data_IF_881192680270
#
_entry.id   IF_881192680270
#
_cell.length_a   1.000
_cell.length_b   1.000
_cell.length_c   1.000
_cell.angle_alpha   90.00
_cell.angle_beta   90.00
_cell.angle_gamma   90.00
#
_symmetry.space_group_name_H-M   'P 1'
#
loop_
_entity.id
_entity.type
_entity.pdbx_description
1 polymer ?
#
# COMPACT_ATOMS: atom_id res chain seq x y z
N UNK A 1 2.69 25.77 6.87
CA UNK A 1 2.06 26.68 6.13
C UNK A 1 0.67 26.24 5.42
N UNK A 2 0.08 26.50 4.67
CA UNK A 2 -1.64 26.40 4.57
C UNK A 2 -1.24 24.87 3.18
N UNK A 3 -0.29 24.71 2.28
CA UNK A 3 -0.56 23.88 1.55
C UNK A 3 -0.11 22.46 2.82
N UNK A 4 0.96 22.89 3.20
CA UNK A 4 0.97 21.31 3.88
C UNK A 4 -0.19 21.06 5.12
N UNK A 5 -0.81 22.24 5.45
CA UNK A 5 -1.94 21.63 6.21
C UNK A 5 -3.19 20.99 5.52
N UNK A 6 -3.09 21.30 4.37
CA UNK A 6 -4.29 20.72 3.70
C UNK A 6 -3.96 19.32 3.11
N UNK A 7 -2.66 19.20 2.35
CA UNK A 7 -2.11 17.69 2.14
C UNK A 7 -1.64 17.03 3.36
N UNK A 8 -1.67 17.29 4.72
CA UNK A 8 -1.40 16.61 6.18
C UNK A 8 -3.38 16.21 6.23
N UNK A 9 -4.35 17.24 6.25
CA UNK A 9 -5.25 16.89 6.65
C UNK A 9 -5.88 15.94 5.33
N UNK A 10 -5.87 15.72 4.15
CA UNK A 10 -6.30 15.19 3.40
C UNK A 10 -5.33 13.77 3.32
N UNK A 11 -4.21 13.35 3.32
CA UNK A 11 -3.58 12.52 3.22
C UNK A 11 -2.93 11.85 4.19
N UNK A 12 -2.92 12.37 5.71
CA UNK A 12 -2.44 11.67 7.31
C UNK A 12 -3.48 11.61 7.63
N UNK A 13 -4.82 12.46 7.95
CA UNK A 13 -5.67 13.04 8.60
C UNK A 13 -7.16 12.52 8.36
N UNK A 14 -7.17 11.81 6.78
CA UNK A 14 -8.16 11.57 6.07
C UNK A 14 -9.20 12.23 6.15
N UNK A 15 -9.03 13.82 6.27
CA UNK A 15 -10.32 15.18 5.98
C UNK A 15 -10.48 15.32 4.88
N UNK A 16 -11.66 14.88 4.03
CA UNK A 16 -11.57 15.27 2.39
C UNK A 16 -11.50 16.63 2.24
N UNK A 17 -11.39 17.14 0.64
CA UNK A 17 -11.29 18.87 0.64
C UNK A 17 -12.62 19.61 0.41
N UNK A 18 -13.44 18.62 0.58
CA UNK A 18 -14.62 19.17 0.78
C UNK A 18 -15.06 19.66 2.46
N UNK A 19 -14.35 18.81 3.22
CA UNK A 19 -15.07 18.91 4.46
C UNK A 19 -13.61 20.17 5.19
N UNK A 20 -12.52 20.15 4.21
CA UNK A 20 -11.60 21.38 4.77
C UNK A 20 -12.05 22.77 4.77
N UNK A 21 -12.75 22.77 3.37
CA UNK A 21 -13.07 23.85 2.10
C UNK A 21 -14.28 24.15 3.44
N UNK A 22 -15.13 23.35 3.92
CA UNK A 22 -16.41 24.01 4.83
C UNK A 22 -15.58 24.20 6.19
N UNK A 23 -14.70 23.99 6.58
CA UNK A 23 -13.50 24.51 8.23
C UNK A 23 -13.38 25.96 7.74
N UNK A 24 -12.78 26.23 6.66
CA UNK A 24 -12.57 27.61 6.05
C UNK A 24 -13.73 28.32 5.93
N UNK A 25 -14.46 28.06 5.18
CA UNK A 25 -15.62 28.47 5.55
C UNK A 25 -16.10 29.02 6.86
N UNK A 26 -16.14 28.04 7.56
CA UNK A 26 -16.67 28.57 9.37
C UNK A 26 -15.82 29.85 9.64
N UNK A 27 -14.50 29.85 9.54
CA UNK A 27 -13.95 30.93 9.67
C UNK A 27 -13.96 32.38 8.83
N UNK A 28 -15.19 32.24 7.89
CA UNK A 28 -15.09 33.20 6.89
C UNK A 28 -14.38 33.42 5.87
N UNK A 29 -13.61 32.41 5.61
CA UNK A 29 -12.93 32.44 4.16
C UNK A 29 -13.31 30.98 3.04
N UNK A 30 -14.02 32.34 2.41
CA UNK A 30 -14.43 31.57 0.95
C UNK A 30 -13.21 31.21 0.10
N UNK A 31 -13.29 29.63 -0.01
CA UNK A 31 -11.87 29.00 -1.06
C UNK A 31 -12.86 28.23 -2.31
N UNK A 32 -12.61 28.17 -3.21
CA UNK A 32 -13.26 27.62 -4.39
C UNK A 32 -12.57 26.23 -4.41
N UNK A 33 -13.89 25.34 -4.64
CA UNK A 33 -13.13 24.47 -4.92
C UNK A 33 -12.02 23.79 -5.90
N UNK A 34 -12.31 24.75 -7.17
CA UNK A 34 -11.36 24.47 -8.27
C UNK A 34 -9.75 25.20 -7.58
N UNK A 35 -9.88 26.09 -6.40
CA UNK A 35 -8.73 26.57 -6.21
C UNK A 35 -7.71 25.65 -5.28
N UNK A 36 -9.00 24.79 -4.23
CA UNK A 36 -8.57 23.71 -3.43
C UNK A 36 -7.72 22.99 -3.87
N UNK A 37 -8.25 22.36 -4.93
CA UNK A 37 -8.03 21.04 -5.55
C UNK A 37 -7.09 21.62 -6.54
N UNK A 38 -6.72 22.61 -7.57
CA UNK A 38 -5.32 22.97 -7.91
C UNK A 38 -4.11 23.05 -6.90
N UNK A 39 -4.37 23.99 -5.84
CA UNK A 39 -3.22 23.81 -4.64
C UNK A 39 -2.77 22.70 -4.64
N UNK A 40 -3.85 21.44 -4.43
CA UNK A 40 -3.51 20.11 -4.14
C UNK A 40 -2.80 19.85 -5.37
N UNK A 41 -3.20 19.18 -6.45
CA UNK A 41 -2.46 19.07 -7.18
C UNK A 41 -1.13 19.77 -7.55
N UNK A 42 -0.99 20.91 -7.65
CA UNK A 42 0.29 21.82 -7.99
C UNK A 42 0.97 21.47 -6.56
N UNK A 43 0.81 21.12 -5.65
CA UNK A 43 1.97 20.54 -4.60
C UNK A 43 2.32 19.33 -4.51
N UNK A 44 1.52 18.14 -5.19
CA UNK A 44 1.38 17.18 -5.25
C UNK A 44 2.97 16.97 -6.74
N UNK A 45 2.73 17.97 -7.73
CA UNK A 45 3.74 18.28 -8.57
C UNK A 45 5.07 17.76 -8.34
N UNK A 46 4.90 18.81 -7.69
CA UNK A 46 6.26 19.16 -6.80
C UNK A 46 6.55 18.18 -6.20
N UNK A 47 5.97 17.31 -5.59
CA UNK A 47 6.97 16.17 -4.28
C UNK A 47 7.16 14.88 -5.24
N UNK A 48 7.27 14.97 -6.59
CA UNK A 48 7.15 13.58 -7.92
C UNK A 48 8.40 13.61 -7.30
N UNK A 49 9.83 14.43 -7.59
CA UNK A 49 11.09 13.58 -7.09
C UNK A 49 10.88 13.07 -5.80
N UNK A 50 10.50 13.71 -5.09
CA UNK A 50 10.86 12.36 -3.81
C UNK A 50 9.72 11.29 -4.17
N UNK A 51 8.72 11.03 -4.68
CA UNK A 51 8.07 9.98 -5.17
C UNK A 51 9.06 8.86 -6.11
N UNK A 52 9.71 9.66 -7.18
CA UNK A 52 10.42 9.15 -7.80
C UNK A 52 12.11 8.36 -6.84
N UNK A 53 12.57 8.87 -6.49
CA UNK A 53 13.84 9.09 -5.19
C UNK A 53 13.05 7.42 -4.40
N UNK A 54 11.98 7.64 -3.68
CA UNK A 54 11.71 6.62 -2.86
C UNK A 54 11.11 5.27 -3.67
N UNK A 55 10.91 5.18 -5.01
CA UNK A 55 11.03 3.99 -6.13
C UNK A 55 12.75 4.07 -6.06
N UNK A 56 13.66 4.64 -6.34
CA UNK A 56 14.82 4.30 -6.36
C UNK A 56 15.06 3.45 -5.30
N UNK A 57 15.16 4.30 -4.32
CA UNK A 57 15.68 3.62 -2.79
C UNK A 57 14.88 2.15 -2.42
N UNK A 58 13.80 2.11 -3.32
CA UNK A 58 12.88 0.41 -3.01
C UNK A 58 13.45 -0.48 -3.44
N UNK A 59 13.81 -0.31 -4.99
CA UNK A 59 14.41 -1.50 -6.04
C UNK A 59 15.77 -1.45 -5.46
N UNK A 60 16.36 -0.43 -4.46
CA UNK A 60 18.12 -1.25 -3.94
C UNK A 60 18.07 -1.91 -2.61
N UNK A 61 16.81 -1.64 -2.42
CA UNK A 61 16.74 -2.90 -0.82
C UNK A 61 16.85 -4.27 -0.96
N UNK A 62 17.50 -4.85 -0.09
CA UNK A 62 17.74 -6.37 -0.29
C UNK A 62 16.75 -6.93 0.36
N UNK A 63 15.34 -6.15 1.78
CA UNK A 63 14.10 -6.93 1.60
C UNK A 63 13.12 -6.23 1.76
N UNK A 64 12.02 -6.78 0.74
CA UNK A 64 10.90 -6.20 0.45
C UNK A 64 9.69 -7.49 0.72
N UNK A 65 8.70 -6.46 1.56
CA UNK A 65 7.23 -6.83 1.94
C UNK A 65 6.38 -6.65 0.67
N UNK A 66 5.48 -7.47 -0.30
CA UNK A 66 4.89 -6.88 -1.18
C UNK A 66 3.71 -6.82 -0.80
N UNK A 67 2.38 -6.73 -1.07
CA UNK A 67 0.92 -6.85 -1.54
C UNK A 67 0.44 -6.04 -1.91
N UNK A 68 -0.69 -6.15 -2.16
CA UNK A 68 -2.11 -5.68 -3.33
C UNK A 68 -3.08 -5.11 -2.32
N UNK A 69 -3.79 -4.22 -2.31
CA UNK A 69 -5.11 -3.22 -1.30
C UNK A 69 -5.58 -3.33 -2.57
N UNK A 70 -7.22 -3.79 -2.79
CA UNK A 70 -8.13 -3.49 -3.45
C UNK A 70 -8.86 -1.80 -3.25
N UNK A 71 -8.94 -1.02 -4.05
CA UNK A 71 -9.40 0.75 -3.96
C UNK A 71 -10.73 0.65 -5.10
N UNK A 72 -12.07 1.32 -4.53
CA UNK A 72 -12.71 1.96 -5.35
C UNK A 72 -12.33 3.23 -6.12
N UNK A 73 -12.47 3.31 -7.26
CA UNK A 73 -11.83 4.29 -7.93
C UNK A 73 -13.03 5.09 -8.98
N UNK A 74 -13.23 6.37 -8.55
CA UNK A 74 -14.14 7.18 -9.48
C UNK A 74 -12.82 8.03 -10.21
N UNK A 75 -13.16 7.93 -11.59
CA UNK A 75 -12.74 8.56 -12.43
C UNK A 75 -13.96 8.84 -13.37
N UNK A 76 -13.22 9.92 -14.55
CA UNK A 76 -14.23 10.62 -15.67
C UNK A 76 -14.42 9.23 -16.81
N UNK A 77 -14.18 8.85 -16.77
CA UNK A 77 -13.62 7.27 -17.96
C UNK A 77 -15.15 6.00 -17.07
N UNK A 78 -15.38 6.17 -16.29
CA UNK A 78 -16.80 5.63 -15.32
C UNK A 78 -17.70 6.44 -15.17
N UNK A 79 -18.53 6.81 -15.55
CA UNK A 79 -19.20 8.06 -15.16
C UNK A 79 -20.31 7.48 -14.20
N UNK A 80 -20.48 7.29 -13.11
CA UNK A 80 -21.66 6.91 -12.19
C UNK A 80 -21.34 5.81 -11.30
N UNK A 81 -20.36 4.97 -11.59
CA UNK A 81 -19.69 3.76 -11.21
C UNK A 81 -18.10 3.51 -10.74
N UNK A 82 -17.94 3.29 -9.81
CA UNK A 82 -16.31 3.29 -9.37
C UNK A 82 -16.02 2.32 -10.49
N UNK A 83 -14.45 2.43 -10.95
CA UNK A 83 -13.59 0.89 -10.81
C UNK A 83 -13.03 0.40 -9.55
N UNK A 84 -12.52 -0.59 -10.04
CA UNK A 84 -11.47 -1.76 -9.08
C UNK A 84 -10.09 -1.18 -9.78
N UNK A 85 -9.59 -0.43 -8.66
CA UNK A 85 -7.95 -0.40 -8.79
C UNK A 85 -7.22 -1.07 -7.27
N UNK A 86 -6.08 -0.96 -7.58
CA UNK A 86 -5.11 -1.80 -6.58
C UNK A 86 -4.07 -0.68 -6.30
N UNK A 87 -3.55 -0.16 -4.96
CA UNK A 87 -2.73 -0.09 -4.46
C UNK A 87 -1.53 -1.45 -4.38
N UNK A 88 -0.32 -1.27 -5.29
CA UNK A 88 0.55 -2.52 -5.22
C UNK A 88 1.63 -1.53 -3.88
N UNK A 89 1.76 -2.16 -2.75
CA UNK A 89 2.49 -1.81 -1.41
C UNK A 89 3.53 -2.21 -0.90
N UNK A 90 5.05 -1.80 -1.42
CA UNK A 90 6.13 -2.33 -1.59
C UNK A 90 6.80 -1.47 0.42
N UNK A 91 6.75 -2.44 0.76
CA UNK A 91 7.60 -1.68 2.43
C UNK A 91 8.76 -2.56 2.40
N UNK A 92 9.41 -1.55 2.72
CA UNK A 92 10.86 -2.46 3.27
C UNK A 92 11.25 -1.99 5.26
N UNK A 93 11.22 -3.20 5.67
CA UNK A 93 10.95 -2.65 7.24
C UNK A 93 11.89 -2.79 8.23
N UNK A 94 13.32 -2.64 7.44
CA UNK A 94 14.29 -2.35 7.57
C UNK A 94 14.97 -0.66 7.95
N UNK A 95 14.11 -0.25 6.46
CA UNK A 95 14.15 1.25 6.65
C UNK A 95 13.15 1.81 6.92
N UNK A 96 12.19 1.34 7.08
CA UNK A 96 10.71 1.73 7.53
C UNK A 96 10.07 2.72 6.82
N UNK A 97 10.38 2.02 5.71
CA UNK A 97 9.77 3.37 4.24
C UNK A 97 8.96 1.90 3.82
N UNK A 98 7.49 3.12 3.02
CA UNK A 98 6.61 2.25 1.98
C UNK A 98 6.23 3.12 1.32
N UNK A 99 6.40 2.49 0.05
CA UNK A 99 5.74 2.74 -1.72
C UNK A 99 4.57 2.17 -2.14
N UNK A 100 3.71 3.22 -1.88
CA UNK A 100 2.00 2.91 -2.79
C UNK A 100 2.20 3.35 -3.95
N UNK A 101 2.43 2.04 -5.27
CA UNK A 101 1.77 2.21 -6.38
C UNK A 101 0.46 2.09 -6.88
N UNK A 102 -0.08 3.18 -7.22
CA UNK A 102 -1.42 2.58 -8.00
C UNK A 102 -1.50 2.01 -9.40
N UNK A 103 -2.28 1.06 -9.44
CA UNK A 103 -2.73 0.30 -11.29
C UNK A 103 -3.91 -0.03 -11.03
N UNK A 104 -4.34 0.07 -11.92
CA UNK A 104 -5.92 -0.67 -12.22
C UNK A 104 -6.36 -1.88 -12.76
N UNK A 105 -5.04 -2.51 -12.30
CA UNK A 105 -5.01 -4.27 -12.51
C UNK A 105 -4.15 -4.35 -11.37
N UNK A 106 -4.47 -5.95 -11.13
CA UNK A 106 -3.86 -6.79 -10.14
C UNK A 106 -3.02 -8.28 -10.94
N UNK A 107 -2.79 -7.76 -12.23
CA UNK A 107 -2.35 -8.69 -13.13
C UNK A 107 -0.59 -8.65 -12.41
N UNK A 108 -0.11 -9.90 -12.64
CA UNK A 108 1.65 -10.18 -11.82
C UNK A 108 2.61 -9.20 -12.84
N UNK A 109 1.95 -8.78 -13.90
CA UNK A 109 3.08 -8.08 -14.83
C UNK A 109 3.22 -6.56 -14.23
N UNK A 110 2.28 -6.28 -13.34
CA UNK A 110 2.09 -5.14 -12.81
C UNK A 110 3.57 -4.59 -11.96
N UNK A 111 3.69 -5.60 -10.81
CA UNK A 111 5.22 -5.49 -10.22
C UNK A 111 6.52 -5.52 -10.77
N UNK A 112 6.51 -6.36 -12.12
CA UNK A 112 7.43 -6.07 -13.16
C UNK A 112 8.52 -4.94 -13.00
N UNK A 113 7.60 -3.55 -12.94
CA UNK A 113 8.83 -2.08 -13.07
C UNK A 113 9.32 -2.41 -11.88
N UNK A 114 9.35 -2.61 -11.12
CA UNK A 114 9.81 -3.25 -9.30
C UNK A 114 10.38 -4.08 -8.80
N UNK A 115 10.11 -5.22 -9.46
CA UNK A 115 10.64 -6.71 -9.22
C UNK A 115 11.62 -7.11 -9.96
N UNK A 116 11.68 -6.68 -11.34
CA UNK A 116 12.45 -7.30 -12.54
C UNK A 116 13.97 -7.61 -12.27
N UNK A 117 14.73 -6.36 -11.65
CA UNK A 117 15.62 -6.62 -11.28
C UNK A 117 16.04 -6.60 -9.63
N UNK A 118 15.10 -6.51 -9.24
CA UNK A 118 15.23 -7.26 -7.48
C UNK A 118 16.23 -8.02 -7.03
N UNK A 119 16.68 -8.04 -5.99
CA UNK A 119 17.61 -9.06 -5.53
C UNK A 119 17.86 -9.32 -4.16
N UNK A 120 17.49 -10.19 -2.96
CA UNK A 120 17.48 -10.70 -1.80
C UNK A 120 16.29 -11.37 -1.28
N UNK A 121 15.65 -10.41 -0.67
CA UNK A 121 14.41 -11.52 0.53
C UNK A 121 13.00 -11.00 -0.11
N UNK A 122 11.68 -11.85 -0.90
CA UNK A 122 10.69 -10.89 -1.52
C UNK A 122 10.31 -11.73 -0.22
N UNK A 123 9.03 -10.96 0.38
CA UNK A 123 7.82 -11.43 1.08
C UNK A 123 6.55 -11.49 0.56
N UNK A 124 5.78 -12.11 0.22
CA UNK A 124 4.36 -12.02 -0.28
C UNK A 124 3.33 -12.41 0.15
N UNK A 125 2.51 -12.14 0.33
CA UNK A 125 0.90 -13.34 0.37
C UNK A 125 1.26 -15.08 -0.16
N UNK A 126 0.27 -15.33 -0.31
CA UNK A 126 0.30 -16.75 -1.30
C UNK A 126 -0.12 -16.71 -2.74
N UNK A 127 -0.07 -15.40 -3.08
CA UNK A 127 -0.95 -15.08 -4.66
C UNK A 127 0.15 -15.27 -5.85
N UNK A 128 -0.36 -16.42 -6.77
CA UNK A 128 0.55 -17.13 -7.87
C UNK A 128 1.31 -15.89 -8.33
N UNK A 129 0.85 -15.01 -8.52
CA UNK A 129 1.48 -13.74 -8.90
C UNK A 129 2.83 -13.31 -8.72
N UNK A 130 3.18 -13.52 -7.62
CA UNK A 130 4.71 -13.35 -7.00
C UNK A 130 5.28 -14.88 -7.80
N UNK A 131 5.08 -15.93 -7.63
CA UNK A 131 6.00 -17.01 -8.26
C UNK A 131 6.97 -16.82 -8.87
N UNK A 132 7.00 -16.22 -10.54
CA UNK A 132 7.54 -16.00 -11.18
C UNK A 132 8.74 -14.99 -10.63
N UNK A 133 8.35 -13.76 -9.69
CA UNK A 133 9.49 -12.81 -9.44
C UNK A 133 10.15 -13.87 -7.82
N UNK A 134 9.25 -14.27 -7.28
CA UNK A 134 10.29 -15.30 -6.04
C UNK A 134 10.88 -16.53 -6.58
N UNK A 135 11.28 -16.91 -7.56
CA UNK A 135 11.65 -18.23 -8.36
C UNK A 135 13.16 -17.59 -9.02
N UNK A 136 13.46 -16.25 -8.99
CA UNK A 136 14.65 -15.70 -10.00
C UNK A 136 15.45 -15.72 -9.04
N UNK A 137 16.97 -16.36 -10.02
CA UNK A 137 17.60 -16.36 -9.28
C UNK A 137 18.43 -14.96 -8.51
N UNK A 138 19.05 -15.10 -7.11
CA UNK A 138 18.97 -14.04 -6.14
C UNK A 138 17.77 -13.62 -5.84
N UNK A 139 16.74 -14.15 -5.65
CA UNK A 139 16.02 -14.10 -4.46
C UNK A 139 15.41 -15.32 -3.69
N UNK A 140 15.40 -14.96 -2.46
CA UNK A 140 14.73 -16.00 -1.45
C UNK A 140 13.47 -15.07 -1.33
N UNK A 141 12.56 -15.81 -1.59
CA UNK A 141 10.81 -15.96 -1.38
C UNK A 141 11.04 -16.19 0.32
N UNK A 142 9.88 -15.53 0.84
CA UNK A 142 9.48 -15.33 2.51
C UNK A 142 8.04 -15.77 1.54
N UNK A 143 7.01 -16.67 2.45
CA UNK A 143 5.87 -16.40 3.31
C UNK A 143 5.28 -15.59 4.06
N UNK A 144 4.30 -15.41 4.18
CA UNK A 144 4.08 -13.76 4.75
C UNK A 144 3.10 -14.35 6.18
N UNK A 145 3.82 -14.99 7.43
CA UNK A 145 2.99 -15.34 8.51
C UNK A 145 1.42 -14.80 8.67
N UNK A 146 1.65 -13.42 8.53
CA UNK A 146 0.23 -12.88 9.16
C UNK A 146 -0.92 -12.96 8.22
N UNK A 147 -0.84 -13.51 6.54
CA UNK A 147 -1.44 -14.34 5.84
C UNK A 147 -1.89 -15.64 6.08
N UNK A 148 -0.99 -16.43 6.15
CA UNK A 148 -1.04 -17.77 6.61
C UNK A 148 -1.90 -17.80 8.46
N UNK A 149 -1.66 -16.88 9.35
CA UNK A 149 -2.39 -17.20 10.16
C UNK A 149 -3.99 -16.81 10.18
N UNK A 150 -4.27 -15.55 9.07
CA UNK A 150 -5.56 -15.10 8.74
C UNK A 150 -6.18 -16.32 8.83
N UNK A 151 -5.31 -17.85 7.52
CA UNK A 151 -6.34 -18.68 7.22
C UNK A 151 -7.02 -19.91 8.25
N UNK A 152 -5.80 -19.53 9.38
CA UNK A 152 -6.02 -20.47 10.06
C UNK A 152 -6.95 -20.02 11.40
N UNK A 153 -7.18 -18.79 11.80
CA UNK A 153 -7.83 -18.42 12.04
C UNK A 153 -9.71 -18.35 11.63
N UNK A 154 -9.56 -18.26 10.49
CA UNK A 154 -10.74 -19.08 9.58
C UNK A 154 -11.41 -20.44 9.50
N UNK A 155 -10.02 -21.26 10.21
CA UNK A 155 -10.66 -22.65 10.10
C UNK A 155 -10.95 -22.96 11.74
N UNK A 156 -10.71 -22.02 12.32
CA UNK A 156 -11.17 -22.29 13.55
C UNK A 156 -12.77 -22.40 13.92
N UNK A 157 -13.64 -22.55 12.86
CA UNK A 157 -14.63 -23.04 12.26
C UNK A 157 -15.40 -24.32 12.24
N UNK A 158 -14.34 -24.74 11.33
CA UNK A 158 -14.16 -25.87 10.87
C UNK A 158 -12.99 -27.30 11.55
N UNK A 159 -12.33 -26.66 12.03
CA UNK A 159 -11.27 -27.74 12.86
C UNK A 159 -10.42 -27.03 13.63
N UNK A 160 -11.18 -26.50 14.83
CA UNK A 160 -10.65 -25.80 16.10
C UNK A 160 -9.54 -26.41 16.75
N UNK A 161 -9.69 -27.63 16.86
CA UNK A 161 -8.39 -28.67 17.53
C UNK A 161 -7.35 -28.22 16.93
N UNK A 162 -7.18 -28.61 15.04
CA UNK A 162 -6.02 -28.03 14.34
C UNK A 162 -5.47 -26.77 14.59
N UNK A 163 -6.54 -26.13 14.14
CA UNK A 163 -6.20 -24.59 13.84
C UNK A 163 -5.72 -23.69 15.23
N UNK A 164 -6.42 -23.98 16.25
CA UNK A 164 -5.39 -23.09 17.70
C UNK A 164 -4.57 -23.91 17.76
N UNK A 165 -3.60 -24.93 17.73
CA UNK A 165 -2.39 -25.96 17.71
C UNK A 165 -1.31 -24.78 16.33
N UNK A 166 -2.30 -24.38 15.48
CA UNK A 166 -1.54 -23.83 14.24
C UNK A 166 -1.53 -22.57 14.75
N UNK A 167 -2.01 -21.70 14.97
CA UNK A 167 -2.21 -20.67 15.99
C UNK A 167 -1.31 -20.54 17.05
N UNK A 168 -1.32 -21.26 18.27
CA UNK A 168 -0.73 -21.30 18.99
C UNK A 168 1.19 -21.19 18.53
N UNK A 169 1.45 -22.26 17.52
CA UNK A 169 2.78 -22.03 16.76
C UNK A 169 3.62 -20.84 16.14
N UNK A 170 2.65 -20.80 15.48
CA UNK A 170 2.78 -19.02 14.87
C UNK A 170 2.84 -18.21 16.07
N UNK A 171 2.01 -18.08 17.10
CA UNK A 171 2.49 -17.39 18.28
C UNK A 171 3.71 -17.07 18.68
N UNK A 172 4.23 -18.11 18.75
CA UNK A 172 5.53 -18.33 19.28
C UNK A 172 6.63 -17.85 18.49
N UNK A 173 6.54 -17.39 17.35
CA UNK A 173 7.18 -16.81 16.15
C UNK A 173 7.26 -15.72 16.73
N UNK A 174 6.23 -15.16 16.45
CA UNK A 174 5.47 -13.47 16.87
C UNK A 174 6.13 -12.80 18.01
N UNK A 175 6.58 -13.81 19.25
CA UNK A 175 7.47 -13.13 20.12
C UNK A 175 8.65 -13.63 20.41
N UNK A 176 9.22 -13.72 19.03
CA UNK A 176 11.03 -13.95 18.70
C UNK A 176 11.30 -12.52 18.01
N UNK A 177 9.74 -11.93 17.19
CA UNK A 177 9.97 -10.83 16.01
C UNK A 177 10.15 -9.51 16.74
N UNK A 178 9.41 -9.32 18.48
CA UNK A 178 9.05 -8.39 18.82
C UNK A 178 10.12 -7.71 19.78
#
# INVERSE_FOLDING_TARGET
>A
GLLAMILTGKYQDHLPLYRQKQIFARENIQIASSTIEGWTKESLIKLEPLYEQLIFDTKTKGYLQVDETPIKVLDSDKKGAAHQGYYWVYHSPLDKTVLFDYNPSRAGHVPKSMLDNFKGYLQTDGYAAYDKYGKKKGITHLACWAHARREFEKALQNDRPRAEKALMMIQKLYKIER
#
